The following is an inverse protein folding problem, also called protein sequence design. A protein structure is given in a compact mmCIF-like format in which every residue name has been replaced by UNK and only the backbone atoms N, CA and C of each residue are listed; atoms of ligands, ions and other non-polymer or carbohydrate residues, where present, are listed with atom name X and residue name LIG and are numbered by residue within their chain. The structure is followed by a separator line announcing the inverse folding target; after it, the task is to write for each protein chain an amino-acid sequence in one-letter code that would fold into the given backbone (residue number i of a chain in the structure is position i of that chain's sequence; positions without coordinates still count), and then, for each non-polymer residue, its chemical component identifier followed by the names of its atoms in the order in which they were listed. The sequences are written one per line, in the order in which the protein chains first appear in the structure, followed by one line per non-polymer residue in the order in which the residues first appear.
data_IF_374895840333
#
_entry.id   IF_374895840333
#
_cell.length_a   1.000
_cell.length_b   1.000
_cell.length_c   1.000
_cell.angle_alpha   90.00
_cell.angle_beta   90.00
_cell.angle_gamma   90.00
#
_symmetry.space_group_name_H-M   'P 1'
#
loop_
_entity.id
_entity.type
_entity.pdbx_description
1 polymer ?
#
# COMPACT_ATOMS: atom_id res chain seq x y z
N UNK A 1 -20.97 0.69 -11.23
CA UNK A 1 -20.23 0.87 -10.59
C UNK A 1 -19.08 -0.01 -11.55
N UNK A 2 -18.19 0.49 -12.54
CA UNK A 2 -17.48 -0.41 -13.07
C UNK A 2 -16.17 0.24 -13.63
N UNK A 3 -15.47 0.92 -12.52
CA UNK A 3 -13.90 0.77 -12.88
C UNK A 3 -13.41 1.48 -14.23
N UNK A 4 -13.85 1.55 -15.24
CA UNK A 4 -13.88 2.17 -16.32
C UNK A 4 -12.79 3.01 -16.24
N UNK A 5 -12.00 2.95 -17.16
CA UNK A 5 -10.71 3.44 -17.44
C UNK A 5 -10.66 5.06 -17.71
N UNK A 6 -11.24 5.88 -17.10
CA UNK A 6 -11.05 7.46 -17.13
C UNK A 6 -9.93 8.04 -17.94
N UNK A 7 -10.15 8.89 -18.66
CA UNK A 7 -8.85 9.99 -18.91
C UNK A 7 -7.91 10.66 -17.84
N UNK A 8 -6.67 10.41 -18.28
CA UNK A 8 -5.69 11.03 -17.26
C UNK A 8 -5.93 12.14 -16.42
N UNK A 9 -5.89 12.54 -15.49
CA UNK A 9 -6.22 13.49 -14.62
C UNK A 9 -7.48 13.67 -14.34
N UNK A 10 -8.56 12.55 -14.73
CA UNK A 10 -9.81 12.86 -13.87
C UNK A 10 -9.94 13.00 -12.55
N UNK A 11 -10.60 14.31 -12.49
CA UNK A 11 -10.56 14.24 -10.82
C UNK A 11 -11.34 13.27 -9.58
N UNK A 12 -10.89 13.08 -8.67
CA UNK A 12 -11.37 11.91 -7.96
C UNK A 12 -10.50 10.37 -8.44
N UNK A 13 -10.06 10.07 -9.38
CA UNK A 13 -9.33 8.82 -9.80
C UNK A 13 -8.11 8.36 -9.48
N UNK A 14 -8.28 6.93 -8.72
CA UNK A 14 -7.50 6.42 -8.01
C UNK A 14 -6.25 5.46 -8.60
N UNK A 15 -4.99 6.09 -9.02
CA UNK A 15 -4.24 5.05 -9.49
C UNK A 15 -3.26 4.37 -8.98
N UNK A 16 -3.29 3.20 -8.58
CA UNK A 16 -1.72 2.63 -8.09
C UNK A 16 -0.48 3.31 -8.81
N UNK A 17 0.34 2.66 -8.56
CA UNK A 17 1.59 2.78 -8.85
C UNK A 17 1.91 1.98 -10.54
N UNK A 18 1.47 0.69 -10.33
CA UNK A 18 0.79 -0.41 -11.68
C UNK A 18 -0.46 -1.08 -11.14
N UNK A 19 -0.99 -0.76 -12.15
CA UNK A 19 -2.70 -1.90 -12.46
C UNK A 19 -2.22 -2.61 -13.48
N UNK A 20 -2.78 -4.24 -13.04
CA UNK A 20 -2.66 -5.04 -14.16
C UNK A 20 -4.05 -5.68 -13.82
N UNK A 21 -4.67 -6.48 -14.88
CA UNK A 21 -6.36 -6.84 -14.50
C UNK A 21 -6.31 -7.95 -13.19
N UNK A 22 -6.73 -7.30 -12.51
CA UNK A 22 -7.05 -7.75 -10.87
C UNK A 22 -6.32 -7.80 -10.03
N UNK A 23 -5.04 -6.95 -10.16
CA UNK A 23 -4.26 -6.69 -9.58
C UNK A 23 -3.67 -5.30 -9.35
N UNK A 24 -3.42 -4.22 -8.02
CA UNK A 24 -2.81 -3.38 -7.88
C UNK A 24 -0.98 -3.39 -7.14
N UNK A 25 -0.35 -2.49 -7.69
CA UNK A 25 1.14 -2.51 -6.93
C UNK A 25 1.32 -0.99 -6.81
N UNK A 26 1.44 -0.77 -5.36
CA UNK A 26 2.57 0.20 -4.92
C UNK A 26 3.55 0.11 -4.34
N UNK A 27 4.46 1.13 -4.55
CA UNK A 27 6.06 1.25 -4.26
C UNK A 27 6.12 2.24 -3.09
N UNK A 28 6.36 2.48 -1.66
CA UNK A 28 6.41 2.90 -1.05
C UNK A 28 7.55 2.84 -0.49
N UNK A 29 8.32 4.74 -0.81
CA UNK A 29 9.82 4.74 -0.05
C UNK A 29 9.82 5.57 1.34
N UNK A 30 9.47 5.35 2.11
CA UNK A 30 9.47 6.26 3.63
C UNK A 30 9.99 5.68 4.30
N UNK A 31 10.67 7.03 5.04
CA UNK A 31 11.53 6.29 6.02
C UNK A 31 10.84 6.00 7.20
N UNK A 32 11.37 4.37 7.63
CA UNK A 32 10.82 4.10 8.84
C UNK A 32 11.38 3.24 10.30
N UNK A 33 12.24 4.30 10.13
CA UNK A 33 13.84 4.23 11.45
C UNK A 33 12.81 4.81 12.64
N UNK A 34 12.28 5.66 12.46
CA UNK A 34 11.36 6.73 13.72
C UNK A 34 9.40 6.32 13.54
N UNK A 35 8.91 6.12 14.76
CA UNK A 35 7.63 5.89 14.95
C UNK A 35 7.01 6.64 13.81
N UNK A 36 6.90 7.89 14.06
CA UNK A 36 6.23 9.28 13.34
C UNK A 36 6.07 8.58 11.67
N UNK A 37 7.31 8.32 10.78
CA UNK A 37 7.48 7.64 9.32
C UNK A 37 6.31 6.37 8.98
N UNK A 38 6.85 5.60 10.06
CA UNK A 38 6.19 4.19 10.38
C UNK A 38 4.24 4.27 10.34
N UNK A 39 3.76 4.99 11.41
CA UNK A 39 2.94 5.60 11.79
C UNK A 39 1.59 6.15 10.76
N UNK A 40 2.59 7.22 9.55
CA UNK A 40 2.05 7.73 8.54
C UNK A 40 2.23 7.11 7.33
N UNK A 41 3.50 5.93 7.07
CA UNK A 41 2.73 4.71 6.19
C UNK A 41 1.77 4.01 6.67
N UNK A 42 1.35 3.73 7.78
CA UNK A 42 0.57 2.56 7.70
C UNK A 42 -0.94 3.30 7.30
N UNK A 43 -1.21 4.75 8.09
CA UNK A 43 -2.24 5.64 8.02
C UNK A 43 -2.17 6.05 6.18
N UNK A 44 -1.55 6.22 5.22
CA UNK A 44 -1.60 6.38 4.42
C UNK A 44 -1.85 5.19 3.54
N UNK A 45 -1.58 3.75 3.48
CA UNK A 45 -1.58 2.33 2.89
C UNK A 45 -3.08 2.40 3.01
N UNK A 46 -3.96 2.76 4.62
CA UNK A 46 -5.16 1.84 5.08
C UNK A 46 -5.71 2.82 4.29
N UNK A 47 -5.79 4.45 3.91
CA UNK A 47 -6.95 4.95 3.44
C UNK A 47 -6.60 4.82 2.09
N UNK A 48 -5.56 4.22 1.52
CA UNK A 48 -5.78 3.74 0.19
C UNK A 48 -6.26 2.79 -0.15
N UNK A 49 -6.18 1.49 0.43
CA UNK A 49 -6.74 0.29 0.28
C UNK A 49 -7.99 0.52 0.80
N UNK A 50 -8.81 0.92 1.45
CA UNK A 50 -9.90 1.77 1.32
C UNK A 50 -11.08 1.61 0.39
N UNK A 51 -9.91 2.69 0.07
CA UNK A 51 -10.56 4.20 -1.28
C UNK A 51 -10.30 3.20 -2.71
N UNK A 52 -9.43 1.95 -2.93
CA UNK A 52 -9.45 1.04 -4.07
C UNK A 52 -10.74 0.17 -3.64
N UNK A 53 -10.92 -0.26 -2.54
CA UNK A 53 -12.33 -1.34 -2.42
C UNK A 53 -13.40 -1.12 -3.02
N UNK A 54 -13.50 0.42 -3.21
CA UNK A 54 -14.57 0.95 -3.40
C UNK A 54 -14.65 1.34 -4.90
N UNK A 55 -13.35 1.60 -5.59
CA UNK A 55 -12.83 1.88 -6.56
C UNK A 55 -12.64 1.50 -7.91
N UNK A 56 -11.72 -0.01 -7.43
CA UNK A 56 -11.44 -1.15 -8.11
C UNK A 56 -12.35 -2.31 -8.82
N UNK A 57 -12.28 -2.76 -9.43
CA UNK A 57 -13.25 -3.98 -9.67
C UNK A 57 -13.38 -4.72 -8.46
N UNK A 58 -14.22 -5.48 -8.10
CA UNK A 58 -14.01 -6.47 -6.81
C UNK A 58 -13.33 -7.65 -6.93
N UNK A 59 -12.51 -7.97 -6.09
CA UNK A 59 -11.47 -9.26 -5.74
C UNK A 59 -10.30 -8.83 -6.31
N UNK A 60 -9.89 -6.96 -6.56
CA UNK A 60 -8.33 -6.62 -7.03
C UNK A 60 -7.99 -6.67 -5.55
N UNK A 61 -6.56 -7.54 -6.39
CA UNK A 61 -5.92 -8.31 -4.92
C UNK A 61 -4.80 -6.70 -5.32
N UNK A 62 -4.62 -6.42 -3.77
CA UNK A 62 -3.76 -5.03 -3.87
C UNK A 62 -2.43 -5.13 -2.91
N UNK A 63 -1.14 -5.01 -3.80
CA UNK A 63 0.05 -5.31 -3.19
C UNK A 63 0.68 -3.99 -2.48
N UNK A 64 1.62 -3.94 -1.55
CA UNK A 64 2.26 -3.07 -1.55
C UNK A 64 3.75 -3.67 -1.05
N UNK A 65 4.50 -2.45 -1.93
CA UNK A 65 6.39 -3.10 -1.96
C UNK A 65 6.73 -1.99 -0.47
N UNK A 66 7.56 -1.83 0.05
CA UNK A 66 8.15 -1.36 0.99
C UNK A 66 9.71 -1.11 0.51
N UNK A 67 10.00 -0.19 0.15
CA UNK A 67 11.58 -0.16 -0.58
C UNK A 67 12.04 0.61 1.10
N UNK A 68 13.03 -0.57 1.89
CA UNK A 68 13.50 -0.17 2.81
C UNK A 68 15.21 -0.29 2.41
N UNK A 69 15.66 -0.45 1.30
CA UNK A 69 17.26 -0.74 1.01
C UNK A 69 17.89 0.87 1.70
N UNK A 70 19.04 0.72 2.07
CA UNK A 70 19.92 1.77 3.11
C UNK A 70 19.40 2.47 3.91
N UNK A 71 17.97 1.74 4.32
CA UNK A 71 17.31 1.94 5.54
C UNK A 71 17.65 0.95 6.77
N UNK A 72 18.83 0.82 7.71
CA UNK A 72 19.23 0.09 8.61
C UNK A 72 18.14 -0.24 9.52
N UNK A 73 17.32 -1.38 9.10
CA UNK A 73 16.06 -0.98 10.10
C UNK A 73 16.23 -2.78 10.92
N UNK A 74 15.60 -2.80 12.02
CA UNK A 74 15.89 -3.56 12.99
C UNK A 74 14.15 -4.80 12.59
N UNK A 75 14.74 -6.25 12.66
CA UNK A 75 13.07 -7.45 12.04
C UNK A 75 11.92 -6.53 13.32
N UNK A 76 12.49 -6.35 14.49
CA UNK A 76 11.12 -6.11 15.18
C UNK A 76 10.34 -4.84 14.63
N UNK A 77 10.66 -4.21 13.71
CA UNK A 77 10.48 -2.69 13.27
C UNK A 77 9.64 -3.09 12.09
N UNK A 78 10.79 -4.06 11.22
CA UNK A 78 9.47 -4.77 10.62
C UNK A 78 8.13 -5.48 10.76
N UNK A 79 8.12 -6.25 11.43
CA UNK A 79 6.95 -7.43 12.15
C UNK A 79 6.01 -6.35 12.79
N UNK A 80 6.58 -5.44 13.42
CA UNK A 80 5.43 -4.06 13.96
C UNK A 80 4.93 -3.25 12.92
N UNK A 81 5.46 -3.08 11.96
CA UNK A 81 4.85 -2.70 10.90
C UNK A 81 3.89 -3.28 9.76
N UNK A 82 4.44 -4.34 9.70
CA UNK A 82 3.72 -5.52 9.13
C UNK A 82 2.11 -5.90 9.74
N UNK A 83 2.28 -5.93 10.96
CA UNK A 83 1.18 -6.18 12.19
C UNK A 83 0.26 -5.12 12.04
N UNK A 84 0.50 -4.18 12.15
CA UNK A 84 0.17 -2.81 12.19
C UNK A 84 -0.96 -2.90 10.76
N UNK A 85 -0.32 -2.63 9.65
CA UNK A 85 -0.94 -2.85 8.36
C UNK A 85 -1.77 -4.24 8.06
N UNK A 86 -1.50 -5.25 8.64
CA UNK A 86 -2.76 -6.40 8.42
C UNK A 86 -3.76 -6.29 9.44
N UNK A 87 -3.51 -5.10 10.61
CA UNK A 87 -4.65 -4.92 11.55
C UNK A 87 -5.47 -3.97 11.07
N UNK A 88 -4.85 -3.06 10.41
CA UNK A 88 -5.46 -1.99 9.82
C UNK A 88 -6.07 -2.23 8.25
N UNK A 89 -6.06 -3.33 7.52
CA UNK A 89 -6.19 -3.37 6.58
C UNK A 89 -7.50 -4.85 6.60
N UNK A 90 -8.10 -5.48 7.75
CA UNK A 90 -8.27 -7.01 8.01
C UNK A 90 -7.55 -8.31 7.13
N UNK A 91 -6.25 -7.63 7.18
CA UNK A 91 -5.63 -9.00 6.42
C UNK A 91 -5.88 -8.88 4.76
N UNK A 92 -6.04 -7.78 4.10
CA UNK A 92 -6.99 -7.00 2.79
C UNK A 92 -5.37 -7.48 1.62
N UNK A 93 -4.55 -7.24 2.43
CA UNK A 93 -3.14 -6.60 1.51
C UNK A 93 -2.17 -7.35 1.47
N UNK A 94 -1.66 -7.54 0.56
CA UNK A 94 0.28 -8.09 0.28
C UNK A 94 1.37 -7.11 0.77
N UNK A 95 2.14 -7.60 1.52
CA UNK A 95 3.21 -6.51 1.90
C UNK A 95 4.66 -7.39 1.26
N UNK A 96 5.40 -6.27 1.31
CA UNK A 96 6.75 -6.78 0.63
C UNK A 96 7.96 -5.75 0.97
N UNK A 97 8.63 -6.47 1.92
CA UNK A 97 10.07 -5.65 1.87
C UNK A 97 11.09 -5.69 1.05
N UNK A 98 11.46 -5.30 0.43
CA UNK A 98 12.46 -4.53 -0.81
C UNK A 98 13.57 -4.35 -0.18
N UNK A 99 14.90 -5.11 -0.02
CA UNK A 99 16.13 -5.16 1.43
C UNK A 99 16.95 -4.96 0.18
N UNK A 100 17.18 -5.76 -1.03
CA UNK A 100 17.92 -5.21 -2.02
C UNK A 100 17.71 -4.94 -3.39
#
# INVERSE_FOLDING_TARGET
MNGEEVPYGTKGSVRPDLYKAGCSIDIKNYNIKNSSGRNNLIRNITKQFYQRQSNLPSNTKQTVVIDIRGQNISREILESLYDGLMKHTNNGIDVFFKTH
#
